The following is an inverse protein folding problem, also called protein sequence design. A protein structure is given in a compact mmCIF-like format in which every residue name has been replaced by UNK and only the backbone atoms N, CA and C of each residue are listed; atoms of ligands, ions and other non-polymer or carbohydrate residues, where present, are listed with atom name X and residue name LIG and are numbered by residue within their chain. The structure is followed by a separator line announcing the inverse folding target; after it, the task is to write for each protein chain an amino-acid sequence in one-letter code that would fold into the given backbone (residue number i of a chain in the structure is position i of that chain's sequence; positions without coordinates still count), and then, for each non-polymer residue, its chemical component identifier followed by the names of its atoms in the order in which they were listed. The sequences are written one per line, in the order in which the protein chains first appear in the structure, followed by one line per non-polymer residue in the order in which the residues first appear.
data_IF_924828289231
#
_entry.id   IF_924828289231
#
_cell.length_a   1.000
_cell.length_b   1.000
_cell.length_c   1.000
_cell.angle_alpha   90.00
_cell.angle_beta   90.00
_cell.angle_gamma   90.00
#
_symmetry.space_group_name_H-M   'P 1'
#
loop_
_entity.id
_entity.type
_entity.pdbx_description
1 polymer ?
#
# COMPACT_ATOMS: atom_id res chain seq x y z
N UNK A 1 14.13 0.35 62.95
CA UNK A 1 15.62 0.33 61.75
C UNK A 1 14.85 -0.86 61.01
N UNK A 2 14.91 0.22 60.10
CA UNK A 2 14.57 1.65 58.94
C UNK A 2 13.37 2.36 58.14
N UNK A 3 13.58 3.53 58.91
CA UNK A 3 12.19 4.42 58.41
C UNK A 3 12.37 5.10 57.53
N UNK A 4 11.77 5.27 55.94
CA UNK A 4 11.37 6.15 55.13
C UNK A 4 12.54 7.15 54.78
N UNK A 5 11.98 8.04 53.59
CA UNK A 5 11.33 8.87 53.05
C UNK A 5 10.58 8.36 51.57
N UNK A 6 9.36 8.20 51.04
CA UNK A 6 8.70 9.21 50.03
C UNK A 6 9.01 10.68 50.34
N UNK A 7 9.22 11.02 49.29
CA UNK A 7 9.20 12.32 48.76
C UNK A 7 10.20 13.26 48.38
N UNK A 8 10.44 13.35 46.98
CA UNK A 8 10.74 14.41 46.44
C UNK A 8 10.46 14.56 44.67
N UNK A 9 9.70 16.29 44.34
CA UNK A 9 9.64 16.42 42.86
C UNK A 9 8.46 16.12 42.70
N UNK A 10 7.48 16.43 43.04
CA UNK A 10 6.85 17.68 41.78
C UNK A 10 6.64 18.98 42.12
N UNK A 11 7.85 19.34 40.95
CA UNK A 11 7.68 20.79 40.81
C UNK A 11 8.73 21.47 39.61
N UNK A 12 7.86 21.32 38.37
CA UNK A 12 8.50 22.22 37.41
C UNK A 12 7.14 22.52 36.31
N UNK A 13 6.61 23.06 36.85
CA UNK A 13 5.49 24.34 36.44
C UNK A 13 5.31 25.36 36.85
N UNK A 14 6.13 26.45 35.88
CA UNK A 14 5.95 27.80 36.23
C UNK A 14 7.04 28.25 35.01
N UNK A 15 6.35 29.28 34.08
CA UNK A 15 7.21 30.39 33.61
C UNK A 15 7.28 29.84 31.65
N UNK A 16 6.67 30.83 30.81
CA UNK A 16 6.48 31.67 30.87
C UNK A 16 5.14 31.94 30.21
N UNK A 17 4.05 33.03 31.08
CA UNK A 17 2.98 33.44 29.89
C UNK A 17 3.38 34.83 29.70
N UNK A 18 2.85 35.18 28.32
CA UNK A 18 3.13 37.05 27.95
C UNK A 18 2.90 36.56 26.21
N UNK A 19 1.82 36.97 25.63
CA UNK A 19 1.20 38.16 25.75
C UNK A 19 -0.18 37.89 24.69
N UNK A 20 -1.09 38.22 24.81
CA UNK A 20 -1.91 39.11 24.78
C UNK A 20 -2.16 39.58 23.66
N UNK A 21 -3.72 39.67 22.68
CA UNK A 21 -4.94 39.54 22.96
C UNK A 21 -5.46 40.37 21.55
N UNK A 22 -6.93 39.19 21.80
CA UNK A 22 -7.91 40.35 21.14
C UNK A 22 -7.73 40.99 19.52
N UNK A 23 -8.73 40.48 18.85
CA UNK A 23 -9.86 41.13 17.81
C UNK A 23 -10.89 40.21 17.73
N UNK A 24 -11.98 41.05 18.22
CA UNK A 24 -13.64 40.39 18.01
C UNK A 24 -13.83 41.28 16.50
N UNK A 25 -14.14 40.72 15.54
CA UNK A 25 -15.09 41.17 14.62
C UNK A 25 -16.10 40.32 14.18
N UNK A 26 -17.56 40.00 14.54
CA UNK A 26 -18.48 39.71 13.97
C UNK A 26 -19.16 40.74 12.28
N UNK A 27 -19.07 40.09 11.48
CA UNK A 27 -19.78 40.41 10.30
C UNK A 27 -20.60 38.94 9.39
N UNK A 28 -21.85 39.69 9.67
CA UNK A 28 -23.09 38.85 9.33
C UNK A 28 -23.06 39.44 7.59
N UNK A 29 -23.23 38.42 6.53
CA UNK A 29 -24.39 38.60 5.60
C UNK A 29 -24.49 37.54 5.06
N UNK A 30 -25.11 36.44 4.56
CA UNK A 30 -25.79 36.24 3.40
C UNK A 30 -25.59 36.04 2.10
N UNK A 31 -26.68 35.20 1.12
CA UNK A 31 -27.22 34.77 0.48
C UNK A 31 -25.61 34.23 -0.73
N UNK A 32 -25.81 33.58 -0.85
CA UNK A 32 -26.04 32.79 -2.31
C UNK A 32 -25.43 31.98 -3.12
N UNK A 33 -25.89 30.43 -3.60
CA UNK A 33 -25.46 29.94 -4.34
C UNK A 33 -24.86 30.17 -5.88
N UNK A 34 -23.76 29.76 -5.71
CA UNK A 34 -23.57 29.70 -7.61
C UNK A 34 -23.59 27.98 -8.08
N UNK A 35 -24.14 27.15 -8.63
CA UNK A 35 -23.69 25.86 -8.71
C UNK A 35 -22.40 26.01 -9.50
N UNK A 36 -21.53 25.06 -9.43
CA UNK A 36 -20.44 24.57 -9.65
C UNK A 36 -20.53 23.29 -10.69
N UNK A 37 -20.71 23.53 -11.76
CA UNK A 37 -21.07 22.84 -12.94
C UNK A 37 -19.80 21.49 -13.43
N UNK A 38 -20.91 19.83 -13.14
CA UNK A 38 -20.18 18.79 -13.89
C UNK A 38 -19.18 19.22 -14.27
N UNK A 39 -17.66 19.13 -14.52
CA UNK A 39 -17.07 18.85 -15.69
C UNK A 39 -16.51 17.37 -16.10
N UNK A 40 -17.30 17.22 -17.19
CA UNK A 40 -16.72 15.68 -17.80
C UNK A 40 -15.40 15.44 -17.98
N UNK A 41 -15.11 14.45 -17.79
CA UNK A 41 -13.48 13.82 -17.82
C UNK A 41 -13.46 12.85 -19.10
N UNK A 42 -14.34 14.01 -20.07
CA UNK A 42 -13.89 12.77 -21.51
C UNK A 42 -13.87 14.27 -22.74
N UNK A 43 -13.03 13.80 -23.23
CA UNK A 43 -12.59 14.48 -24.89
C UNK A 43 -11.52 16.11 -24.51
N UNK A 44 -10.86 15.43 -24.69
CA UNK A 44 -9.75 16.61 -25.46
C UNK A 44 -8.09 15.43 -25.85
N UNK A 45 -8.50 14.47 -26.47
CA UNK A 45 -7.03 14.52 -27.28
C UNK A 45 -7.73 13.58 -29.12
N UNK A 46 -8.02 14.64 -29.60
CA UNK A 46 -7.97 14.57 -31.10
C UNK A 46 -7.34 15.00 -32.00
N UNK A 47 -6.30 14.90 -32.89
CA UNK A 47 -6.35 15.64 -33.95
C UNK A 47 -5.32 16.54 -34.15
N UNK A 48 -3.78 16.63 -34.78
CA UNK A 48 -3.33 16.89 -35.36
C UNK A 48 -2.02 15.93 -36.43
N UNK A 49 -2.27 16.29 -37.79
CA UNK A 49 -1.07 15.19 -38.65
C UNK A 49 -0.08 15.87 -38.66
N UNK A 50 1.02 15.12 -38.82
CA UNK A 50 2.14 15.62 -39.05
C UNK A 50 2.96 14.64 -39.74
N UNK A 51 2.92 14.22 -41.47
CA UNK A 51 3.64 13.43 -42.00
C UNK A 51 5.21 13.59 -42.43
N UNK A 52 6.27 12.93 -42.69
CA UNK A 52 7.17 12.54 -42.84
C UNK A 52 8.52 12.94 -42.69
N UNK A 53 9.23 11.66 -42.26
CA UNK A 53 10.76 11.65 -42.45
C UNK A 53 12.32 12.20 -41.85
N UNK A 54 13.20 11.97 -41.18
CA UNK A 54 13.70 10.34 -42.19
C UNK A 54 14.84 10.38 -41.14
N UNK A 55 15.31 9.31 -41.78
CA UNK A 55 16.84 8.61 -41.55
C UNK A 55 17.18 8.13 -39.92
N UNK A 56 17.44 6.16 -40.19
CA UNK A 56 18.15 5.19 -39.22
C UNK A 56 19.05 5.70 -38.53
N UNK A 57 19.58 5.77 -37.89
CA UNK A 57 21.26 4.89 -37.20
C UNK A 57 20.89 3.99 -36.12
N UNK A 58 21.21 2.61 -36.81
CA UNK A 58 21.28 1.13 -36.09
C UNK A 58 22.49 1.44 -34.79
N UNK A 59 21.66 1.78 -33.86
CA UNK A 59 22.40 1.11 -32.19
C UNK A 59 21.98 -0.21 -32.12
N UNK A 60 22.49 -1.35 -32.64
CA UNK A 60 22.57 -2.92 -32.41
C UNK A 60 22.53 -2.79 -30.37
N UNK A 61 21.85 -3.58 -29.60
CA UNK A 61 21.28 -3.60 -28.54
C UNK A 61 22.86 -4.10 -27.88
N UNK A 62 22.01 -4.17 -26.70
CA UNK A 62 23.12 -5.20 -25.17
C UNK A 62 23.71 -3.73 -24.41
N UNK A 63 24.05 -3.71 -23.25
CA UNK A 63 22.58 -4.43 -22.02
C UNK A 63 23.55 -3.02 -20.63
N UNK A 64 22.47 -3.14 -20.02
CA UNK A 64 22.42 -4.42 -19.22
C UNK A 64 21.39 -4.90 -18.43
N UNK A 65 20.78 -5.86 -19.41
CA UNK A 65 19.73 -6.79 -18.41
C UNK A 65 19.94 -7.36 -17.08
N UNK A 66 21.26 -7.58 -16.41
CA UNK A 66 21.63 -8.10 -15.64
C UNK A 66 21.30 -7.56 -14.22
N UNK A 67 21.14 -5.70 -13.78
CA UNK A 67 20.84 -5.02 -13.17
C UNK A 67 19.02 -5.08 -12.72
N UNK A 68 18.27 -4.81 -14.37
CA UNK A 68 17.46 -5.37 -14.29
C UNK A 68 16.70 -6.84 -13.43
N UNK A 69 17.23 -7.97 -13.79
CA UNK A 69 17.29 -9.28 -13.53
C UNK A 69 17.57 -9.61 -11.94
N UNK A 70 18.59 -8.92 -11.60
CA UNK A 70 18.39 -9.22 -10.24
C UNK A 70 17.52 -8.23 -8.96
N UNK A 71 17.28 -7.10 -9.89
CA UNK A 71 16.81 -6.44 -9.11
C UNK A 71 14.81 -7.31 -8.92
N UNK A 72 14.43 -7.51 -10.07
CA UNK A 72 13.33 -8.24 -10.20
C UNK A 72 13.46 -9.67 -9.47
N UNK A 73 14.53 -10.60 -9.63
CA UNK A 73 14.91 -11.63 -8.20
C UNK A 73 14.24 -11.83 -7.42
N UNK A 74 14.81 -10.12 -6.43
CA UNK A 74 14.76 -9.53 -5.41
C UNK A 74 13.39 -9.04 -4.93
N UNK A 75 12.99 -8.80 -5.90
CA UNK A 75 10.68 -8.43 -5.92
C UNK A 75 10.31 -9.62 -5.76
N UNK A 76 10.64 -10.65 -6.54
CA UNK A 76 10.00 -12.14 -6.54
C UNK A 76 9.99 -13.11 -5.13
N UNK A 77 11.39 -13.27 -4.93
CA UNK A 77 11.40 -13.51 -3.38
C UNK A 77 10.55 -13.17 -2.32
N UNK A 78 10.52 -11.62 -2.25
CA UNK A 78 9.86 -10.68 -1.00
C UNK A 78 8.00 -10.55 -1.65
N UNK A 79 7.99 -10.77 -2.72
CA UNK A 79 6.65 -10.88 -3.46
C UNK A 79 6.33 -12.47 -2.50
N UNK A 80 6.74 -13.46 -3.01
CA UNK A 80 6.75 -15.26 -2.54
C UNK A 80 6.60 -14.81 -0.53
N UNK A 81 7.66 -14.54 -0.17
CA UNK A 81 7.43 -14.42 1.30
C UNK A 81 6.18 -13.20 1.54
N UNK A 82 5.37 -12.22 1.23
CA UNK A 82 4.43 -11.97 1.10
C UNK A 82 3.06 -12.94 0.94
N UNK A 83 3.35 -13.68 -0.16
CA UNK A 83 2.25 -14.91 -0.21
C UNK A 83 2.11 -15.57 0.70
N UNK A 84 3.12 -15.75 1.52
CA UNK A 84 3.26 -17.14 2.35
C UNK A 84 2.77 -16.37 3.81
N UNK A 85 2.86 -14.68 3.75
CA UNK A 85 2.45 -14.45 5.01
C UNK A 85 0.50 -13.97 5.08
N UNK A 86 0.51 -14.16 3.73
CA UNK A 86 -1.17 -13.58 3.53
C UNK A 86 -1.90 -15.52 3.45
N UNK A 87 -0.94 -16.40 3.31
CA UNK A 87 -0.91 -17.69 3.44
C UNK A 87 -1.66 -18.23 5.32
N UNK A 88 -0.59 -17.83 6.12
CA UNK A 88 -0.43 -18.05 7.28
C UNK A 88 -1.47 -16.67 7.89
N UNK A 89 -2.01 -15.91 7.74
CA UNK A 89 -2.88 -15.12 8.30
C UNK A 89 -4.49 -15.91 7.39
N UNK A 90 -4.65 -16.08 6.74
CA UNK A 90 -5.62 -17.01 6.32
C UNK A 90 -6.26 -18.59 6.72
N UNK A 91 -4.96 -18.90 7.17
CA UNK A 91 -4.86 -20.63 8.01
C UNK A 91 -5.15 -20.17 9.43
N UNK A 92 -4.47 -19.28 10.13
CA UNK A 92 -4.91 -18.48 11.81
C UNK A 92 -5.82 -18.09 11.59
N UNK A 93 -6.82 -17.38 10.51
CA UNK A 93 -8.01 -17.28 10.79
C UNK A 93 -8.84 -18.44 11.04
N UNK A 94 -9.21 -19.43 10.56
CA UNK A 94 -10.01 -21.30 10.28
C UNK A 94 -9.66 -21.55 12.29
N UNK A 95 -8.28 -20.74 12.81
CA UNK A 95 -7.91 -21.68 13.89
C UNK A 95 -8.41 -20.40 15.19
N UNK A 96 -8.56 -18.99 14.74
CA UNK A 96 -8.78 -18.43 15.99
C UNK A 96 -9.80 -18.02 16.63
N UNK A 97 -10.98 -18.94 15.80
CA UNK A 97 -12.66 -18.90 16.71
C UNK A 97 -12.53 -20.12 17.52
N UNK A 98 -11.23 -20.52 18.35
CA UNK A 98 -10.92 -21.50 19.03
C UNK A 98 -10.39 -21.07 20.03
N UNK A 99 -9.47 -20.05 19.80
CA UNK A 99 -8.44 -19.50 20.61
C UNK A 99 -8.43 -18.38 21.81
N UNK A 100 -7.94 -18.87 23.06
CA UNK A 100 -8.22 -17.67 24.26
C UNK A 100 -7.30 -16.56 24.15
N UNK A 101 -7.58 -15.70 24.68
CA UNK A 101 -7.58 -14.33 24.33
C UNK A 101 -6.27 -14.36 25.15
N UNK A 102 -4.71 -14.57 24.96
CA UNK A 102 -3.55 -14.84 25.47
C UNK A 102 -2.61 -13.53 25.18
N UNK A 103 -2.28 -12.80 25.92
CA UNK A 103 -1.55 -11.70 25.69
C UNK A 103 0.36 -12.37 25.45
N UNK A 104 0.31 -13.28 25.90
CA UNK A 104 1.32 -13.89 25.79
C UNK A 104 2.55 -14.04 24.38
N UNK A 105 3.37 -13.39 23.85
CA UNK A 105 3.43 -13.67 22.25
C UNK A 105 4.21 -15.04 22.30
N UNK A 106 3.81 -16.26 21.33
CA UNK A 106 4.32 -17.73 20.84
C UNK A 106 2.98 -18.53 21.04
N UNK A 107 1.90 -18.23 21.45
CA UNK A 107 0.70 -19.33 21.78
C UNK A 107 0.01 -19.10 20.45
N UNK A 108 -0.78 -19.53 19.24
CA UNK A 108 -1.49 -19.63 18.68
C UNK A 108 -2.53 -18.35 19.17
N UNK A 109 -2.45 -16.96 19.23
CA UNK A 109 -3.42 -16.25 19.60
C UNK A 109 -3.67 -15.08 18.47
N UNK A 110 -4.36 -13.95 19.00
CA UNK A 110 -4.76 -13.37 18.16
C UNK A 110 -3.63 -12.02 17.97
N UNK A 111 -2.74 -11.55 19.34
CA UNK A 111 -2.27 -10.90 19.83
C UNK A 111 -0.62 -11.11 18.53
N UNK A 112 0.06 -12.69 19.18
CA UNK A 112 0.78 -12.89 18.23
C UNK A 112 1.01 -13.55 16.62
N UNK A 113 -0.26 -13.00 15.91
CA UNK A 113 -0.38 -12.76 14.47
C UNK A 113 -0.54 -11.17 14.33
N UNK A 114 -0.95 -10.98 15.01
CA UNK A 114 -0.81 -9.30 14.71
C UNK A 114 0.75 -8.55 14.98
N UNK A 115 1.44 -9.10 15.95
CA UNK A 115 2.58 -8.94 16.12
C UNK A 115 3.51 -9.80 14.68
N UNK A 116 2.94 -10.68 14.05
CA UNK A 116 3.60 -11.18 12.85
C UNK A 116 3.20 -10.80 11.72
N UNK A 117 2.32 -10.16 11.69
CA UNK A 117 2.13 -9.34 10.29
C UNK A 117 2.58 -7.89 10.60
N UNK A 118 2.97 -7.60 11.71
CA UNK A 118 3.72 -5.90 12.17
C UNK A 118 5.40 -6.26 11.72
N UNK A 119 6.07 -7.47 12.20
CA UNK A 119 7.41 -7.82 12.11
C UNK A 119 7.69 -8.13 10.61
N UNK A 120 6.54 -8.82 9.62
CA UNK A 120 6.49 -9.09 8.65
C UNK A 120 6.94 -8.15 7.55
N UNK A 121 5.90 -6.25 7.93
CA UNK A 121 5.91 -5.66 7.46
C UNK A 121 7.29 -5.09 7.35
N UNK A 122 7.97 -4.88 8.71
CA UNK A 122 8.99 -4.19 8.84
C UNK A 122 9.88 -5.05 7.61
N UNK A 123 10.23 -6.72 7.74
CA UNK A 123 11.35 -7.43 7.32
C UNK A 123 10.59 -7.86 5.99
N UNK A 124 9.57 -7.45 5.40
CA UNK A 124 9.25 -8.16 4.23
C UNK A 124 8.62 -7.42 2.97
N UNK A 125 7.58 -6.49 3.73
CA UNK A 125 6.72 -5.66 3.06
C UNK A 125 7.20 -4.38 2.41
N UNK A 126 8.16 -3.75 3.63
CA UNK A 126 8.82 -2.73 3.23
C UNK A 126 9.51 -2.80 2.42
N UNK A 127 10.66 -3.81 2.80
CA UNK A 127 11.72 -4.00 1.63
C UNK A 127 11.09 -4.25 0.60
N UNK A 128 9.84 -4.65 0.17
CA UNK A 128 9.51 -5.15 -0.80
C UNK A 128 8.57 -3.94 -1.69
N UNK A 129 8.51 -3.02 -1.21
CA UNK A 129 8.07 -1.57 -1.78
C UNK A 129 9.30 -0.93 -2.11
N UNK A 130 10.84 -1.01 -1.30
CA UNK A 130 11.86 -0.21 -1.83
C UNK A 130 12.64 -1.03 -2.94
N UNK A 131 12.44 -2.35 -3.10
CA UNK A 131 12.98 -3.05 -4.09
C UNK A 131 12.09 -3.05 -5.29
N UNK A 132 10.63 -3.08 -5.43
CA UNK A 132 10.14 -2.29 -6.50
C UNK A 132 10.08 -1.03 -7.58
N UNK A 133 10.42 0.06 -6.26
CA UNK A 133 11.06 1.57 -6.53
C UNK A 133 12.58 1.89 -7.12
N UNK A 134 13.48 0.70 -6.53
CA UNK A 134 14.57 0.45 -6.53
C UNK A 134 15.11 -0.44 -8.34
N UNK A 135 13.73 -0.93 -8.86
CA UNK A 135 13.50 -1.95 -9.87
C UNK A 135 12.98 -1.17 -10.71
N UNK A 136 12.24 -0.36 -10.49
CA UNK A 136 11.72 1.27 -11.56
C UNK A 136 12.47 1.98 -12.20
N UNK A 137 13.12 2.26 -10.82
CA UNK A 137 13.91 3.22 -11.43
C UNK A 137 15.26 2.99 -12.37
N UNK A 138 15.26 1.76 -12.71
CA UNK A 138 16.24 1.04 -13.50
C UNK A 138 15.58 0.19 -14.64
N UNK A 139 14.26 0.12 -14.39
CA UNK A 139 14.07 0.09 -15.74
C UNK A 139 14.00 0.88 -16.82
N UNK A 140 14.23 0.32 -18.08
CA UNK A 140 14.24 0.79 -19.48
C UNK A 140 13.10 0.65 -20.54
N UNK A 141 11.76 0.49 -20.20
CA UNK A 141 10.48 0.22 -20.56
C UNK A 141 10.39 1.78 -21.62
N UNK A 142 9.24 1.26 -22.69
CA UNK A 142 8.10 2.57 -23.41
C UNK A 142 7.60 3.49 -22.24
N UNK A 143 7.60 4.49 -22.41
CA UNK A 143 7.37 5.84 -21.44
C UNK A 143 5.76 5.35 -20.64
N UNK A 144 4.86 4.92 -21.41
CA UNK A 144 3.53 4.39 -20.88
C UNK A 144 3.87 3.55 -20.14
N UNK A 145 4.60 2.17 -20.32
CA UNK A 145 4.74 0.92 -19.37
C UNK A 145 5.76 1.79 -18.36
N UNK A 146 6.56 2.49 -18.08
CA UNK A 146 7.42 2.91 -17.30
C UNK A 146 6.51 3.20 -15.93
N UNK A 147 5.49 4.41 -16.42
CA UNK A 147 4.92 5.47 -15.59
C UNK A 147 3.95 4.44 -15.15
N UNK A 148 3.53 3.49 -15.31
CA UNK A 148 3.00 2.14 -15.06
C UNK A 148 3.24 1.69 -13.94
N UNK A 149 4.67 1.29 -14.46
CA UNK A 149 5.30 0.02 -13.21
C UNK A 149 6.08 1.40 -12.43
N UNK A 150 6.11 2.15 -12.27
CA UNK A 150 6.65 3.39 -11.24
C UNK A 150 5.12 3.46 -10.37
N UNK A 151 4.26 3.53 -11.10
CA UNK A 151 3.01 3.51 -10.36
C UNK A 151 2.78 2.41 -9.47
N UNK A 152 3.37 1.32 -9.10
CA UNK A 152 3.20 0.27 -8.67
C UNK A 152 3.31 0.32 -7.11
N UNK A 153 4.83 0.79 -6.59
CA UNK A 153 5.50 0.69 -5.42
C UNK A 153 4.58 2.11 -4.60
N UNK A 154 3.57 2.99 -5.40
CA UNK A 154 2.92 3.90 -4.84
C UNK A 154 1.73 3.92 -4.56
N UNK A 155 0.85 2.31 -5.57
CA UNK A 155 0.07 2.30 -4.78
C UNK A 155 -0.18 1.00 -3.48
N UNK A 156 1.54 0.26 -3.53
CA UNK A 156 1.39 -0.58 -2.67
C UNK A 156 1.56 0.20 -1.44
N UNK A 157 1.92 1.67 -1.19
CA UNK A 157 1.83 2.45 -0.22
C UNK A 157 0.19 2.45 0.36
N UNK A 158 -0.57 2.47 -0.29
CA UNK A 158 -2.04 3.13 0.42
C UNK A 158 -2.44 1.64 0.80
N UNK A 159 -2.24 0.57 0.27
CA UNK A 159 -2.49 -1.12 0.64
C UNK A 159 -1.96 -1.10 2.28
N UNK A 160 -0.78 -0.40 2.31
CA UNK A 160 0.11 -0.19 3.61
C UNK A 160 -0.77 0.36 4.95
N UNK A 161 -1.35 1.47 4.29
CA UNK A 161 -2.31 2.47 5.08
C UNK A 161 -3.57 1.82 5.97
N UNK A 162 -4.31 1.02 4.58
CA UNK A 162 -5.57 0.48 5.15
C UNK A 162 -5.07 -0.60 5.83
N UNK A 163 -3.85 -1.78 5.71
CA UNK A 163 -3.46 -2.74 6.18
C UNK A 163 -3.28 -2.29 8.12
N UNK A 164 -2.54 -1.29 8.17
CA UNK A 164 -2.78 -0.38 9.59
C UNK A 164 -3.72 -0.24 9.75
N UNK A 165 -4.53 0.60 9.40
CA UNK A 165 -6.03 0.37 9.84
C UNK A 165 -6.37 -0.97 10.26
N UNK A 166 -6.58 -1.40 9.29
CA UNK A 166 -6.75 -3.44 9.28
C UNK A 166 -6.25 -3.69 11.47
N UNK A 167 -5.27 -3.87 10.96
CA UNK A 167 -4.16 -4.03 12.73
C UNK A 167 -4.28 -3.42 13.84
N UNK A 168 -4.81 -2.02 13.23
CA UNK A 168 -5.45 -1.53 14.43
C UNK A 168 -6.53 -1.88 15.07
N UNK A 169 -7.76 -2.73 13.89
CA UNK A 169 -9.12 -3.67 14.39
C UNK A 169 -8.65 -4.30 15.44
N UNK A 170 -9.99 -4.80 15.94
CA UNK A 170 -10.34 -6.00 17.36
C UNK A 170 -10.13 -7.13 16.54
N UNK A 171 -9.55 -7.94 16.64
CA UNK A 171 -10.14 -9.32 15.86
C UNK A 171 -10.42 -9.44 14.11
N UNK A 172 -9.55 -10.07 13.66
CA UNK A 172 -9.37 -9.86 11.99
C UNK A 172 -11.00 -10.19 11.80
N UNK A 173 -12.10 -10.09 11.82
CA UNK A 173 -13.24 -10.10 11.59
C UNK A 173 -13.74 -10.67 9.90
N UNK A 174 -14.36 -11.64 9.80
CA UNK A 174 -14.37 -11.90 8.41
C UNK A 174 -14.48 -10.86 7.50
N UNK A 175 -13.66 -10.77 6.42
CA UNK A 175 -14.18 -9.39 5.73
C UNK A 175 -14.96 -9.73 4.37
N UNK A 176 -16.04 -9.26 3.96
CA UNK A 176 -16.47 -9.83 2.23
C UNK A 176 -16.31 -8.39 1.95
N UNK A 177 -15.88 -8.72 0.58
CA UNK A 177 -15.50 -7.86 -0.57
C UNK A 177 -16.37 -7.32 -1.34
N UNK A 178 -16.95 -5.88 -0.98
CA UNK A 178 -17.97 -5.18 -1.56
C UNK A 178 -18.12 -5.47 -3.51
N UNK A 179 -17.39 -5.49 -3.67
CA UNK A 179 -16.94 -5.20 -5.08
C UNK A 179 -17.19 -6.84 -5.27
N UNK A 180 -16.60 -7.94 -4.77
CA UNK A 180 -16.00 -9.52 -5.76
C UNK A 180 -17.08 -10.24 -5.20
N UNK A 181 -17.75 -10.02 -3.87
CA UNK A 181 -18.50 -11.13 -2.82
C UNK A 181 -17.44 -11.55 -2.34
N UNK A 182 -15.95 -12.05 -2.59
CA UNK A 182 -15.56 -12.65 -2.06
C UNK A 182 -15.08 -12.31 -0.46
N UNK A 183 -14.99 -13.82 0.47
CA UNK A 183 -15.06 -13.95 1.35
C UNK A 183 -13.44 -14.10 2.22
N UNK A 184 -12.74 -13.54 3.26
CA UNK A 184 -11.54 -13.30 3.28
C UNK A 184 -11.46 -13.73 4.87
N UNK A 185 -11.24 -14.63 5.62
CA UNK A 185 -11.83 -15.88 6.59
C UNK A 185 -10.71 -14.90 7.87
N UNK A 186 -9.24 -14.25 7.29
CA UNK A 186 -8.66 -13.10 8.00
C UNK A 186 -8.51 -11.77 7.60
N UNK A 187 -9.92 -11.72 7.53
CA UNK A 187 -10.43 -10.27 7.61
C UNK A 187 -9.79 -9.22 6.49
N UNK A 188 -10.25 -8.19 6.76
CA UNK A 188 -9.06 -7.05 6.18
C UNK A 188 -8.11 -6.75 5.98
N UNK A 189 -7.18 -7.57 7.05
CA UNK A 189 -5.83 -7.84 7.26
C UNK A 189 -5.75 -8.62 5.88
N UNK A 190 -6.16 -10.05 5.29
CA UNK A 190 -6.21 -10.72 4.80
C UNK A 190 -6.42 -10.31 3.34
N UNK A 191 -7.06 -9.47 3.14
CA UNK A 191 -7.63 -8.47 2.10
C UNK A 191 -6.35 -7.95 1.42
N UNK A 192 -5.81 -6.78 2.77
CA UNK A 192 -4.92 -5.94 2.00
C UNK A 192 -3.48 -6.40 1.40
N UNK A 193 -3.24 -7.63 2.30
CA UNK A 193 -2.08 -8.58 1.68
C UNK A 193 -2.45 -8.91 0.48
N UNK A 194 -3.57 -9.70 0.06
CA UNK A 194 -3.69 -9.96 -0.82
C UNK A 194 -3.83 -8.87 -1.98
N UNK A 195 -4.01 -7.48 -2.03
CA UNK A 195 -3.49 -6.89 -2.50
C UNK A 195 -2.29 -6.30 -3.07
N UNK A 196 -1.33 -6.07 -1.65
CA UNK A 196 -0.01 -6.00 -1.79
C UNK A 196 0.46 -7.02 -2.78
N UNK A 197 0.27 -8.33 -2.86
CA UNK A 197 0.53 -9.52 -3.53
C UNK A 197 0.29 -9.56 -5.00
N UNK A 198 -0.86 -8.90 -4.96
CA UNK A 198 -1.48 -8.86 -6.36
C UNK A 198 -0.49 -7.13 -7.04
N UNK A 199 -0.42 -5.79 -6.69
CA UNK A 199 0.46 -5.41 -6.93
C UNK A 199 1.76 -5.60 -7.41
N UNK A 200 2.18 -6.54 -6.37
CA UNK A 200 3.89 -6.71 -6.72
C UNK A 200 3.93 -7.80 -7.92
N UNK A 201 2.45 -8.94 -7.98
CA UNK A 201 2.53 -9.68 -9.21
C UNK A 201 2.68 -8.60 -10.51
N UNK A 202 1.65 -7.41 -10.11
CA UNK A 202 1.38 -6.36 -11.45
C UNK A 202 2.90 -5.56 -11.97
N UNK A 203 3.42 -5.58 -10.79
CA UNK A 203 4.79 -4.92 -11.12
C UNK A 203 5.83 -5.93 -11.89
N UNK A 204 5.86 -7.13 -11.57
CA UNK A 204 6.99 -8.17 -12.02
C UNK A 204 6.29 -8.60 -13.81
N UNK A 205 4.95 -8.54 -13.94
CA UNK A 205 3.91 -8.46 -14.94
C UNK A 205 4.51 -7.70 -16.04
N UNK A 206 4.59 -6.21 -15.87
CA UNK A 206 5.39 -4.86 -16.64
C UNK A 206 6.38 -4.77 -16.05
N UNK A 207 7.11 -5.37 -15.29
CA UNK A 207 8.95 -5.53 -15.74
C UNK A 207 9.41 -6.06 -16.45
N UNK A 208 8.43 -7.13 -16.96
CA UNK A 208 9.00 -8.61 -17.98
C UNK A 208 7.84 -7.97 -19.11
N UNK A 209 7.49 -6.53 -19.67
CA UNK A 209 7.17 -6.04 -20.37
C UNK A 209 5.68 -7.08 -20.94
N UNK A 210 5.15 -7.40 -19.83
CA UNK A 210 4.08 -7.86 -20.49
C UNK A 210 2.42 -6.68 -19.92
N UNK A 211 1.06 -7.35 -19.48
CA UNK A 211 0.09 -6.43 -19.64
C UNK A 211 -0.37 -7.12 -18.70
N UNK A 212 -0.51 -6.50 -17.03
CA UNK A 212 -1.30 -6.96 -16.01
C UNK A 212 -2.42 -7.30 -16.15
N UNK A 213 -3.35 -8.42 -15.64
CA UNK A 213 -4.62 -9.04 -16.12
C UNK A 213 -5.54 -8.02 -15.13
N UNK A 214 -6.33 -7.33 -15.98
CA UNK A 214 -7.77 -6.46 -15.24
C UNK A 214 -8.70 -7.57 -15.23
N UNK A 215 -8.83 -7.74 -13.69
CA UNK A 215 -9.69 -8.54 -13.16
C UNK A 215 -11.15 -7.32 -13.07
N UNK A 216 -12.23 -7.69 -13.86
CA UNK A 216 -13.31 -6.90 -14.17
C UNK A 216 -14.25 -7.12 -12.51
N UNK A 217 -15.32 -6.58 -12.12
CA UNK A 217 -16.17 -6.60 -11.13
C UNK A 217 -16.80 -7.88 -11.14
N UNK A 218 -16.66 -8.67 -12.11
CA UNK A 218 -17.51 -9.78 -11.91
C UNK A 218 -16.35 -11.11 -11.60
N UNK A 219 -14.77 -10.89 -11.38
CA UNK A 219 -13.44 -11.74 -11.16
C UNK A 219 -13.62 -12.39 -12.47
N UNK A 220 -13.88 -11.70 -13.43
CA UNK A 220 -13.07 -11.97 -15.03
C UNK A 220 -12.07 -12.14 -15.03
N UNK A 221 -11.20 -12.39 -15.60
CA UNK A 221 -9.88 -11.81 -16.77
C UNK A 221 -10.04 -11.23 -17.57
N UNK A 222 -9.70 -9.62 -18.23
CA UNK A 222 -9.61 -9.32 -19.29
C UNK A 222 -7.99 -8.87 -19.63
N UNK A 223 -7.51 -9.36 -20.23
CA UNK A 223 -6.25 -8.71 -21.04
C UNK A 223 -6.85 -7.49 -21.85
N UNK A 224 -5.67 -6.50 -21.22
CA UNK A 224 -5.80 -5.28 -21.97
C UNK A 224 -4.99 -5.57 -23.25
N UNK A 225 -5.84 -4.83 -24.49
CA UNK A 225 -5.23 -4.84 -25.44
C UNK A 225 -4.26 -3.65 -25.65
#
# INVERSE_FOLDING_TARGET
YSSQPKELRASMLALCELAVGLLLTSVTNAGSRPATLAISRRTLVQGLPSTLAALSLAADPIAPAHASTIAGEKVQILASKAKALRATVRTGAANRRLLPFDPTPGMNNYASATDNVLRAKASVLLPLQAAMAAAAAKASLPAEAQKQLELQPLLMKGHFEELDQALAKYKFDSYTSKTTGRVYPGGKVERELEEICETANDFLVLLGGGTPSVKDDEGNFKYGL
#
